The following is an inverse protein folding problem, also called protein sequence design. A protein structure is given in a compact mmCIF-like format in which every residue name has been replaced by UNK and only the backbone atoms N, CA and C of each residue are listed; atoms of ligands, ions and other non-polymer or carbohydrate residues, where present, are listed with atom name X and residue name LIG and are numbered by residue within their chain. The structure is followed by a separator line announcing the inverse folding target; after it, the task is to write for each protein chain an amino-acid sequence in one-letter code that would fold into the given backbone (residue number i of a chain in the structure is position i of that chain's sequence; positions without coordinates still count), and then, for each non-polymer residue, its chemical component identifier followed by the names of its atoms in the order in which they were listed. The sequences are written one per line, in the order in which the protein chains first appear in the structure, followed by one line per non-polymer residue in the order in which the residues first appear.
data_IF_855715721199
#
_entry.id   IF_855715721199
#
_cell.length_a   1.000
_cell.length_b   1.000
_cell.length_c   1.000
_cell.angle_alpha   90.00
_cell.angle_beta   90.00
_cell.angle_gamma   90.00
#
_symmetry.space_group_name_H-M   'P 1'
#
loop_
_entity.id
_entity.type
_entity.pdbx_description
1 polymer ?
#
# COMPACT_ATOMS: atom_id res chain seq x y z
N UNK A 1 -3.28 9.23 -14.58
CA UNK A 1 -3.77 7.88 -14.02
C UNK A 1 -5.16 7.24 -14.41
N UNK A 2 -5.65 5.59 -14.82
CA UNK A 2 -6.82 5.29 -15.12
C UNK A 2 -7.86 5.49 -13.86
N UNK A 3 -7.02 5.45 -12.75
CA UNK A 3 -8.39 5.77 -11.14
C UNK A 3 -8.36 6.92 -10.74
N UNK A 4 -7.47 7.85 -11.56
CA UNK A 4 -8.50 9.10 -11.35
C UNK A 4 -9.29 9.84 -12.33
N UNK A 5 -9.84 8.83 -13.55
CA UNK A 5 -10.65 9.35 -14.40
C UNK A 5 -12.05 8.84 -13.71
N UNK A 6 -12.79 10.42 -14.08
CA UNK A 6 -14.25 9.96 -13.58
C UNK A 6 -14.86 9.16 -14.72
N UNK A 7 -15.54 8.18 -14.29
CA UNK A 7 -16.28 7.68 -15.13
C UNK A 7 -17.78 8.13 -15.77
N UNK A 8 -17.77 8.45 -17.14
CA UNK A 8 -19.38 8.57 -17.46
C UNK A 8 -20.40 8.11 -16.98
N UNK A 9 -20.29 6.72 -17.24
CA UNK A 9 -21.54 5.50 -16.15
C UNK A 9 -21.78 6.00 -14.86
N UNK A 10 -20.91 6.60 -14.06
CA UNK A 10 -21.10 7.08 -12.66
C UNK A 10 -21.25 8.34 -12.87
N UNK A 11 -21.31 9.49 -13.60
CA UNK A 11 -21.61 10.66 -13.81
C UNK A 11 -22.83 11.61 -13.17
N UNK A 12 -23.95 10.65 -12.70
CA UNK A 12 -25.02 10.69 -12.05
C UNK A 12 -25.81 10.15 -10.44
N UNK A 13 -24.24 9.56 -9.65
CA UNK A 13 -24.64 8.71 -8.99
C UNK A 13 -25.07 9.43 -7.96
N UNK A 14 -24.80 10.76 -7.50
CA UNK A 14 -25.14 11.55 -6.33
C UNK A 14 -26.79 11.01 -6.48
N UNK A 15 -27.86 11.27 -7.58
CA UNK A 15 -29.13 11.21 -7.83
C UNK A 15 -29.57 9.40 -7.49
N UNK A 16 -28.92 8.81 -7.39
CA UNK A 16 -29.56 6.73 -7.62
C UNK A 16 -30.20 6.61 -6.77
N UNK A 17 -30.53 5.84 -6.35
CA UNK A 17 -31.26 4.91 -5.46
C UNK A 17 -30.14 4.29 -4.59
N UNK A 18 -30.29 4.13 -3.20
CA UNK A 18 -29.29 3.70 -2.52
C UNK A 18 -28.64 2.18 -2.76
N UNK A 19 -30.29 1.31 -3.87
CA UNK A 19 -29.82 0.14 -4.22
C UNK A 19 -29.10 -0.13 -5.51
N UNK A 20 -29.06 1.15 -6.56
CA UNK A 20 -28.25 0.89 -7.57
C UNK A 20 -26.92 1.66 -7.04
N UNK A 21 -26.77 2.56 -6.04
CA UNK A 21 -25.27 3.07 -5.59
C UNK A 21 -24.87 1.54 -4.80
N UNK A 22 -25.48 0.46 -3.94
CA UNK A 22 -24.64 -0.40 -3.79
C UNK A 22 -24.30 -1.51 -5.23
N UNK A 23 -25.38 -1.50 -5.57
CA UNK A 23 -25.07 -2.44 -7.36
C UNK A 23 -23.98 -2.06 -8.07
N UNK A 24 -23.61 -1.00 -8.04
CA UNK A 24 -22.29 0.20 -8.38
C UNK A 24 -21.12 -0.47 -7.73
N UNK A 25 -20.77 -0.10 -6.29
CA UNK A 25 -20.08 -0.69 -5.83
C UNK A 25 -19.50 -2.18 -5.68
N UNK A 26 -20.40 -2.88 -5.73
CA UNK A 26 -20.50 -4.33 -5.43
C UNK A 26 -19.58 -4.74 -7.39
N UNK A 27 -20.13 -4.12 -8.22
CA UNK A 27 -19.75 -4.04 -9.68
C UNK A 27 -18.35 -3.98 -9.35
N UNK A 28 -17.93 -2.78 -9.03
CA UNK A 28 -16.46 -2.39 -9.05
C UNK A 28 -15.90 -2.96 -8.30
N UNK A 29 -16.30 -3.83 -7.38
CA UNK A 29 -15.33 -4.75 -6.59
C UNK A 29 -15.54 -6.26 -7.37
N UNK A 30 -15.92 -7.00 -7.91
CA UNK A 30 -15.82 -7.55 -9.15
C UNK A 30 -14.83 -7.28 -10.18
N UNK A 31 -14.93 -5.91 -10.84
CA UNK A 31 -14.38 -5.68 -11.64
C UNK A 31 -12.66 -5.55 -11.33
N UNK A 32 -12.50 -5.49 -10.34
CA UNK A 32 -11.26 -5.24 -9.16
C UNK A 32 -10.41 -6.92 -9.25
N UNK A 33 -11.55 -7.77 -8.71
CA UNK A 33 -11.01 -8.94 -8.18
C UNK A 33 -10.77 -9.98 -9.97
N UNK A 34 -11.07 -9.51 -10.80
CA UNK A 34 -11.28 -9.99 -12.37
C UNK A 34 -9.67 -9.52 -12.76
N UNK A 35 -9.83 -7.89 -12.80
CA UNK A 35 -8.19 -7.57 -12.46
C UNK A 35 -6.95 -8.37 -12.06
N UNK A 36 -7.14 -8.60 -10.97
CA UNK A 36 -6.34 -9.49 -10.01
C UNK A 36 -6.12 -10.29 -10.87
N UNK A 37 -7.19 -11.65 -10.49
CA UNK A 37 -6.94 -12.67 -11.31
C UNK A 37 -6.26 -12.79 -13.01
N UNK A 38 -6.19 -11.89 -13.61
CA UNK A 38 -5.94 -11.40 -14.71
C UNK A 38 -4.56 -11.54 -14.03
N UNK A 39 -4.03 -10.51 -13.69
CA UNK A 39 -2.62 -10.42 -13.48
C UNK A 39 -1.57 -11.67 -12.20
N UNK A 40 -2.56 -12.62 -11.96
CA UNK A 40 -2.04 -13.64 -11.04
C UNK A 40 -0.46 -14.27 -11.39
N UNK A 41 -0.27 -14.59 -12.61
CA UNK A 41 0.63 -15.38 -13.62
C UNK A 41 2.28 -13.81 -12.74
N UNK A 42 1.80 -12.94 -13.09
CA UNK A 42 2.80 -11.68 -13.14
C UNK A 42 3.08 -11.35 -11.40
N UNK A 43 1.87 -11.64 -10.68
CA UNK A 43 2.15 -11.57 -9.21
C UNK A 43 3.00 -12.69 -8.24
N UNK A 44 2.54 -13.94 -9.24
CA UNK A 44 3.01 -15.05 -8.41
C UNK A 44 5.03 -15.36 -8.68
N UNK A 45 5.25 -14.70 -10.19
CA UNK A 45 6.72 -14.37 -10.38
C UNK A 45 7.12 -13.45 -9.44
N UNK A 46 6.70 -12.24 -9.14
CA UNK A 46 6.99 -10.71 -8.31
C UNK A 46 7.15 -12.03 -6.47
N UNK A 47 5.72 -12.84 -6.46
CA UNK A 47 6.01 -13.52 -5.37
C UNK A 47 7.21 -14.59 -5.24
N UNK A 48 7.92 -15.14 -5.68
CA UNK A 48 8.62 -16.27 -6.02
C UNK A 48 10.19 -15.76 -6.04
N UNK A 49 10.43 -14.23 -6.68
CA UNK A 49 10.93 -13.04 -6.75
C UNK A 49 11.41 -12.60 -5.67
N UNK A 50 10.58 -12.51 -4.76
CA UNK A 50 10.35 -11.60 -3.59
C UNK A 50 11.06 -12.60 -1.89
N UNK A 51 10.23 -13.98 -2.12
CA UNK A 51 10.74 -15.24 -1.34
C UNK A 51 12.19 -15.20 -1.37
N UNK A 52 12.84 -15.32 -2.92
CA UNK A 52 14.06 -15.85 -2.51
C UNK A 52 15.32 -14.24 -1.83
N UNK A 53 14.95 -13.50 -2.03
CA UNK A 53 15.58 -12.15 -1.71
C UNK A 53 15.47 -12.12 -0.61
N UNK A 54 14.11 -12.75 0.36
CA UNK A 54 14.07 -12.25 1.83
C UNK A 54 14.76 -13.59 2.43
N UNK A 55 14.55 -14.56 2.09
CA UNK A 55 15.49 -16.11 2.43
C UNK A 55 17.16 -15.56 2.99
N UNK A 56 16.87 -15.19 1.99
CA UNK A 56 18.83 -14.15 2.07
C UNK A 56 18.98 -13.28 2.62
N UNK A 57 17.88 -12.92 3.84
CA UNK A 57 18.01 -11.63 4.34
C UNK A 57 17.74 -10.92 4.18
N UNK A 58 17.00 -10.39 3.33
CA UNK A 58 16.58 -9.09 2.55
C UNK A 58 15.39 -8.49 3.01
N UNK A 59 15.17 -7.26 2.94
CA UNK A 59 14.52 -6.13 3.69
C UNK A 59 13.00 -6.16 2.88
N UNK A 60 11.54 -6.44 3.62
CA UNK A 60 10.33 -5.69 3.05
C UNK A 60 10.36 -4.31 3.13
N UNK A 61 9.78 -3.89 2.10
CA UNK A 61 9.17 -2.44 1.79
C UNK A 61 8.41 -2.40 1.51
N UNK A 62 7.14 -1.23 1.90
CA UNK A 62 5.96 -0.97 1.83
C UNK A 62 6.24 0.61 1.14
N UNK A 63 5.84 1.01 0.63
CA UNK A 63 6.11 2.57 -0.03
C UNK A 63 4.80 2.81 -0.70
N UNK A 64 4.13 3.78 -0.09
CA UNK A 64 2.78 4.60 -0.96
C UNK A 64 2.44 5.93 -0.42
N UNK A 65 1.56 6.42 -1.14
CA UNK A 65 1.04 7.87 -1.02
C UNK A 65 -0.44 7.86 -0.91
N UNK A 66 -1.26 8.68 0.27
CA UNK A 66 -2.66 8.75 0.21
C UNK A 66 -3.33 6.90 0.86
N UNK A 67 -4.15 6.77 0.62
CA UNK A 67 -5.20 5.92 0.86
C UNK A 67 -4.39 4.35 0.85
N UNK A 68 -3.40 4.42 -0.46
CA UNK A 68 -2.29 3.43 -0.93
C UNK A 68 -1.20 3.13 -0.07
N UNK A 69 -1.00 3.97 0.90
CA UNK A 69 0.20 4.14 1.56
C UNK A 69 -0.53 3.81 2.72
N UNK A 70 -1.66 4.14 3.33
CA UNK A 70 -2.73 3.81 4.97
C UNK A 70 -2.40 2.18 4.44
N UNK A 71 -2.67 1.95 3.68
CA UNK A 71 -3.05 0.22 3.65
C UNK A 71 -1.57 -0.11 3.57
N UNK A 72 -0.50 0.10 3.31
CA UNK A 72 0.68 -0.60 3.08
C UNK A 72 1.42 -0.12 4.21
N UNK A 73 1.14 0.63 5.68
CA UNK A 73 1.49 0.94 6.92
C UNK A 73 0.24 0.02 7.52
N UNK A 74 -0.87 -0.48 7.14
CA UNK A 74 -1.39 -1.21 8.14
C UNK A 74 -0.74 -2.88 7.55
N UNK A 75 -1.34 -3.25 6.76
CA UNK A 75 -0.53 -4.31 6.16
C UNK A 75 1.24 -4.69 6.60
N UNK A 76 1.74 -3.84 6.63
CA UNK A 76 3.19 -4.23 6.88
C UNK A 76 3.25 -4.05 8.62
N UNK A 77 2.45 -3.23 9.37
CA UNK A 77 1.88 -3.78 11.05
C UNK A 77 1.64 -5.13 11.18
N UNK A 78 0.84 -5.51 10.61
CA UNK A 78 0.56 -6.58 10.88
C UNK A 78 1.23 -7.90 10.82
N UNK A 79 2.18 -7.84 9.63
CA UNK A 79 3.43 -8.93 9.86
C UNK A 79 4.58 -9.29 10.76
N UNK A 80 4.35 -8.19 11.64
CA UNK A 80 5.26 -8.63 13.04
C UNK A 80 4.45 -9.72 14.19
N UNK A 81 3.09 -9.34 14.15
CA UNK A 81 2.44 -10.31 15.36
C UNK A 81 2.07 -11.81 14.47
N UNK A 82 1.30 -11.27 13.23
CA UNK A 82 1.08 -12.90 12.19
C UNK A 82 2.25 -13.60 11.73
N UNK A 83 3.23 -13.08 11.43
CA UNK A 83 3.78 -13.98 10.99
C UNK A 83 5.49 -13.80 12.05
N UNK A 84 5.93 -13.15 12.81
CA UNK A 84 6.58 -12.84 13.80
C UNK A 84 7.82 -12.42 12.81
N UNK A 85 7.75 -11.24 12.07
CA UNK A 85 8.85 -10.62 11.12
C UNK A 85 9.45 -9.70 12.43
N UNK A 86 10.67 -10.06 11.61
CA UNK A 86 12.01 -9.78 12.39
C UNK A 86 11.73 -7.43 12.30
N UNK A 87 11.59 -6.68 12.98
CA UNK A 87 11.30 -5.89 12.94
C UNK A 87 11.90 -4.92 11.96
N UNK A 88 13.65 -5.14 11.96
CA UNK A 88 14.71 -4.44 12.07
C UNK A 88 14.74 -4.97 9.76
N UNK A 89 14.12 -5.95 9.38
CA UNK A 89 13.55 -6.42 8.48
C UNK A 89 12.17 -5.93 7.57
N UNK A 90 11.83 -4.76 8.28
CA UNK A 90 10.57 -4.22 8.08
C UNK A 90 10.78 -2.79 7.90
N UNK A 91 10.36 -2.10 6.78
CA UNK A 91 10.27 -0.84 6.45
C UNK A 91 9.07 -0.13 5.92
N UNK A 92 8.49 0.95 6.42
CA UNK A 92 7.27 1.61 5.73
C UNK A 92 7.08 3.00 5.63
N UNK A 93 7.03 3.49 4.28
CA UNK A 93 7.15 4.98 3.77
C UNK A 93 5.93 5.24 3.37
N UNK A 94 5.51 6.08 3.80
CA UNK A 94 4.14 6.91 3.58
C UNK A 94 4.37 8.18 3.39
N UNK A 95 4.22 8.54 2.23
CA UNK A 95 4.28 10.35 1.54
C UNK A 95 3.17 11.14 2.48
N UNK A 96 4.62 12.14 2.99
CA UNK A 96 3.13 13.09 3.92
C UNK A 96 3.95 12.84 5.29
N UNK A 97 4.51 11.18 5.75
CA UNK A 97 4.88 11.00 7.36
C UNK A 97 3.71 10.32 7.72
N UNK A 98 4.07 10.67 9.42
CA UNK A 98 2.72 10.18 10.02
C UNK A 98 1.87 10.64 10.11
N UNK A 99 1.63 11.75 10.22
CA UNK A 99 0.47 13.16 9.94
C UNK A 99 -0.56 12.67 8.78
N UNK A 100 -0.03 11.98 7.47
CA UNK A 100 -0.38 11.38 6.25
C UNK A 100 -1.08 9.92 7.06
N UNK A 101 -0.70 9.11 7.86
CA UNK A 101 -1.83 8.25 8.69
C UNK A 101 -3.06 8.98 8.96
N UNK A 102 -3.31 10.06 9.99
CA UNK A 102 -4.74 10.00 10.55
C UNK A 102 -5.15 11.27 9.82
N UNK A 103 -4.37 12.14 8.92
CA UNK A 103 -4.86 13.69 8.03
C UNK A 103 -5.00 12.99 6.60
N UNK A 104 -5.93 13.93 6.29
CA UNK A 104 -5.18 14.28 4.39
C UNK A 104 -4.30 15.47 4.21
N UNK A 105 -3.11 14.87 3.81
CA UNK A 105 -1.96 15.98 3.78
C UNK A 105 -1.66 16.00 2.14
N UNK A 106 -2.13 17.01 1.45
CA UNK A 106 -1.65 17.29 0.46
C UNK A 106 -0.33 17.71 0.19
N UNK A 107 0.41 16.59 -0.21
CA UNK A 107 1.69 16.39 -0.44
C UNK A 107 1.71 16.87 -1.95
N UNK A 108 2.78 18.11 -2.45
CA UNK A 108 2.86 18.23 -3.54
C UNK A 108 3.54 16.73 -4.49
N UNK A 109 3.11 16.53 -5.57
CA UNK A 109 2.52 14.81 -5.89
C UNK A 109 4.41 14.85 -6.24
N UNK A 110 5.56 15.58 -6.11
CA UNK A 110 6.97 15.33 -6.49
C UNK A 110 7.90 15.41 -6.15
N UNK A 111 7.60 15.02 -4.55
CA UNK A 111 8.80 14.75 -3.63
C UNK A 111 8.37 13.41 -2.75
N UNK A 112 9.45 12.31 -2.81
CA UNK A 112 9.68 11.11 -2.12
C UNK A 112 10.29 12.05 -0.69
N UNK A 113 9.71 12.58 -0.02
CA UNK A 113 10.61 12.92 1.35
C UNK A 113 10.76 11.21 2.36
N UNK A 114 12.09 11.13 2.13
CA UNK A 114 12.17 10.02 3.79
C UNK A 114 11.75 10.31 4.78
N UNK A 115 11.11 10.05 5.99
CA UNK A 115 11.00 10.87 6.53
C UNK A 115 11.91 10.62 7.84
N UNK A 116 12.79 11.12 7.52
CA UNK A 116 13.50 11.56 9.14
C UNK A 116 12.73 11.31 10.23
N UNK A 117 12.84 9.60 10.87
CA UNK A 117 12.49 9.84 12.17
C UNK A 117 11.30 8.67 12.24
N UNK A 118 11.30 7.44 11.17
CA UNK A 118 10.80 6.57 11.40
C UNK A 118 11.50 5.55 11.24
N UNK A 119 13.07 5.37 10.81
CA UNK A 119 13.89 4.51 11.31
C UNK A 119 14.74 4.48 12.53
N UNK A 120 14.18 3.60 13.30
CA UNK A 120 14.53 3.58 14.52
C UNK A 120 15.50 2.26 14.54
N UNK A 121 16.78 2.68 13.50
CA UNK A 121 17.92 2.37 12.97
C UNK A 121 18.71 2.69 14.29
N UNK A 122 19.19 2.16 15.26
CA UNK A 122 20.15 2.28 16.10
C UNK A 122 21.21 1.19 15.56
N UNK A 123 21.99 1.71 14.61
CA UNK A 123 23.20 1.40 13.98
C UNK A 123 23.90 1.69 15.07
N UNK A 124 23.72 0.28 15.95
CA UNK A 124 24.38 -0.36 16.65
C UNK A 124 26.13 -0.44 15.78
N UNK A 125 27.16 0.29 15.88
CA UNK A 125 28.26 0.05 15.55
C UNK A 125 28.97 -1.02 16.34
N UNK A 126 29.33 -2.33 16.03
CA UNK A 126 30.48 -3.33 16.56
C UNK A 126 31.31 -2.78 16.93
N UNK A 127 32.39 -2.45 17.78
CA UNK A 127 33.57 -2.54 18.11
C UNK A 127 34.42 -3.61 17.36
N UNK A 128 35.30 -3.23 17.09
CA UNK A 128 36.53 -4.29 16.43
C UNK A 128 37.10 -5.15 17.71
#
# INVERSE_FOLDING_TARGET
METERPSPRFSTIDVWSPSEILDAMIEGQFAAVAAVHAARPAIEQAALAMEQRLTDGGRLIYAGAGTSGRLAVQDGAELIPTFSWPRDRLLLFIAGGREALIRAVEAPKTRLTTPSGWCGATTSARPT
#
